data_IF_567380832382
#
_entry.id   IF_567380832382
#
_cell.length_a   1.000
_cell.length_b   1.000
_cell.length_c   1.000
_cell.angle_alpha   90.00
_cell.angle_beta   90.00
_cell.angle_gamma   90.00
#
_symmetry.space_group_name_H-M   'P 1'
#
loop_
_entity.id
_entity.type
_entity.pdbx_description
1 polymer ?
#
# COMPACT_ATOMS: atom_id res chain seq x y z
N UNK A 1 -4.33 38.85 -6.77
CA UNK A 1 -5.33 37.80 -6.63
C UNK A 1 -4.95 36.86 -5.55
N UNK A 2 -5.49 36.44 -4.68
CA UNK A 2 -5.52 35.29 -4.17
C UNK A 2 -5.37 34.27 -4.81
N UNK A 3 -4.36 33.33 -4.42
CA UNK A 3 -4.30 32.35 -5.31
C UNK A 3 -5.19 31.17 -4.34
N UNK A 4 -6.32 30.81 -5.47
CA UNK A 4 -7.61 30.40 -5.13
C UNK A 4 -7.19 28.77 -5.81
N UNK A 5 -6.18 28.21 -5.66
CA UNK A 5 -5.96 26.91 -6.47
C UNK A 5 -6.36 25.82 -4.81
N UNK A 6 -7.34 25.33 -5.52
CA UNK A 6 -7.47 24.02 -4.08
C UNK A 6 -6.13 23.09 -3.33
N UNK A 7 -6.40 22.76 -2.02
CA UNK A 7 -5.56 21.53 -1.88
C UNK A 7 -6.09 20.02 -1.81
N UNK A 8 -5.01 19.28 -2.76
CA UNK A 8 -4.84 17.81 -2.72
C UNK A 8 -4.45 17.02 -1.41
N UNK A 9 -5.18 16.39 -1.21
CA UNK A 9 -4.40 15.40 0.19
C UNK A 9 -4.17 14.21 -0.20
N UNK A 10 -2.60 13.18 0.01
CA UNK A 10 -2.93 12.29 -0.09
C UNK A 10 -2.91 11.65 1.14
N UNK A 11 -3.98 10.63 2.28
CA UNK A 11 -4.01 10.70 3.37
C UNK A 11 -3.76 8.87 3.76
N UNK A 12 -2.70 8.49 4.15
CA UNK A 12 -2.48 7.11 4.50
C UNK A 12 -3.57 6.75 6.06
N UNK A 13 -4.66 5.36 5.37
CA UNK A 13 -5.31 5.00 6.29
C UNK A 13 -4.70 3.60 7.00
N UNK A 14 -5.21 3.02 8.00
CA UNK A 14 -4.41 1.82 8.67
C UNK A 14 -4.96 0.99 8.12
N UNK A 15 -3.97 0.10 8.11
CA UNK A 15 -3.29 -1.18 7.09
C UNK A 15 -3.95 -2.54 7.82
N UNK A 16 -4.85 -2.30 8.98
CA UNK A 16 -5.63 -3.42 10.02
C UNK A 16 -5.73 -3.12 11.24
N UNK A 17 -4.64 -2.06 11.83
CA UNK A 17 -5.29 -1.62 13.37
C UNK A 17 -5.99 -0.01 13.07
N UNK A 18 -7.26 0.17 13.93
CA UNK A 18 -7.47 1.95 13.85
C UNK A 18 -7.15 2.42 14.53
N UNK A 19 -5.87 2.55 15.16
CA UNK A 19 -5.31 3.15 16.54
C UNK A 19 -4.29 3.23 15.46
N UNK A 20 -3.67 2.93 14.45
CA UNK A 20 -2.41 3.55 13.27
C UNK A 20 -2.39 4.43 12.64
N UNK A 21 -3.85 5.38 13.37
CA UNK A 21 -4.26 6.74 12.47
C UNK A 21 -3.48 7.51 12.82
N UNK A 22 -2.85 8.80 12.09
CA UNK A 22 -2.29 9.58 12.70
C UNK A 22 -3.31 11.08 13.06
N UNK A 23 -3.09 11.60 14.24
CA UNK A 23 -3.96 12.46 14.21
C UNK A 23 -4.16 13.63 13.29
N UNK A 24 -2.89 14.14 12.50
CA UNK A 24 -2.89 14.85 11.34
C UNK A 24 -4.21 14.47 10.22
N UNK A 25 -3.95 12.74 9.91
CA UNK A 25 -4.95 12.38 8.90
C UNK A 25 -6.15 12.37 9.60
N UNK A 26 -6.59 12.24 10.78
CA UNK A 26 -8.43 12.88 11.05
C UNK A 26 -8.67 14.29 11.05
N UNK A 27 -7.28 14.88 11.64
CA UNK A 27 -8.04 16.10 11.49
C UNK A 27 -7.97 16.46 9.89
N UNK A 28 -7.13 16.30 9.43
CA UNK A 28 -7.45 16.62 7.81
C UNK A 28 -8.62 16.46 6.68
N UNK A 29 -9.08 14.71 7.43
CA UNK A 29 -10.10 14.21 7.11
C UNK A 29 -11.64 14.77 7.42
N UNK A 30 -11.38 15.81 8.39
CA UNK A 30 -12.28 16.47 9.65
C UNK A 30 -12.38 17.73 8.23
N UNK A 31 -11.78 18.40 8.10
CA UNK A 31 -11.07 19.95 7.42
C UNK A 31 -11.59 19.84 5.89
N UNK A 32 -11.18 19.03 5.21
CA UNK A 32 -11.57 18.04 3.79
C UNK A 32 -13.40 18.75 3.39
N UNK A 33 -13.27 19.00 2.38
CA UNK A 33 -14.49 19.38 1.94
C UNK A 33 -15.34 18.24 1.37
N UNK A 34 -14.50 17.11 0.52
CA UNK A 34 -14.70 16.05 -0.01
C UNK A 34 -13.70 15.19 0.44
N UNK A 35 -13.66 13.87 0.58
CA UNK A 35 -12.69 12.62 0.85
C UNK A 35 -12.80 11.64 -0.86
N UNK A 36 -12.45 11.54 -1.89
CA UNK A 36 -12.51 10.56 -2.58
C UNK A 36 -11.71 9.17 -2.06
N UNK A 37 -12.38 8.19 -2.17
CA UNK A 37 -12.00 6.59 -1.84
C UNK A 37 -13.07 5.50 -2.36
N UNK A 38 -11.92 4.36 -2.53
CA UNK A 38 -11.79 3.19 -3.26
C UNK A 38 -13.42 2.69 -3.11
N UNK A 39 -13.62 2.53 -2.05
CA UNK A 39 -14.92 1.93 -1.10
C UNK A 39 -15.22 2.90 -0.37
N UNK A 40 -16.49 3.61 -0.26
CA UNK A 40 -16.83 3.92 0.42
C UNK A 40 -17.38 3.72 2.14
N UNK A 41 -17.96 2.16 1.43
CA UNK A 41 -18.23 1.37 2.78
C UNK A 41 -16.89 1.24 3.60
N UNK A 42 -16.06 1.27 3.20
CA UNK A 42 -14.62 0.84 4.54
C UNK A 42 -14.27 2.27 4.88
N UNK A 43 -14.37 3.42 3.95
CA UNK A 43 -14.03 4.62 4.36
C UNK A 43 -15.04 4.94 5.33
N UNK A 44 -16.42 4.67 4.95
CA UNK A 44 -17.31 5.36 6.46
C UNK A 44 -17.15 4.38 7.96
N UNK A 45 -16.61 3.01 7.55
CA UNK A 45 -16.63 2.69 9.00
C UNK A 45 -15.14 3.15 9.78
N UNK A 46 -14.09 3.45 9.15
CA UNK A 46 -13.11 4.29 9.91
C UNK A 46 -13.43 6.01 9.65
N UNK A 47 -14.57 6.74 9.16
CA UNK A 47 -15.50 7.39 9.38
C UNK A 47 -15.91 7.67 10.74
N UNK A 48 -16.72 6.46 11.05
CA UNK A 48 -17.80 6.27 12.11
C UNK A 48 -17.01 6.21 13.38
N UNK A 49 -15.91 5.76 13.47
CA UNK A 49 -14.87 5.39 14.54
C UNK A 49 -14.04 6.79 15.13
N UNK A 50 -13.72 7.89 13.97
CA UNK A 50 -13.01 9.15 14.48
C UNK A 50 -13.76 10.13 14.28
N UNK A 51 -15.43 10.07 14.38
CA UNK A 51 -16.27 10.95 14.29
C UNK A 51 -16.17 11.87 13.20
N UNK A 52 -15.90 11.38 12.10
CA UNK A 52 -15.31 11.85 10.63
C UNK A 52 -16.90 12.15 9.83
N UNK A 53 -17.07 13.53 9.74
CA UNK A 53 -18.61 13.75 8.70
C UNK A 53 -18.83 14.17 7.30
N UNK A 54 -17.22 14.34 7.02
CA UNK A 54 -16.57 15.16 5.56
C UNK A 54 -17.29 13.61 4.35
N UNK A 55 -17.81 14.81 3.41
CA UNK A 55 -18.56 13.81 1.91
C UNK A 55 -17.49 13.00 1.73
N UNK A 56 -18.07 11.69 1.04
CA UNK A 56 -16.90 10.72 0.23
C UNK A 56 -17.72 11.06 -1.19
N UNK A 57 -16.69 10.19 -1.77
CA UNK A 57 -17.61 10.19 -3.04
C UNK A 57 -16.23 8.68 -3.74
N UNK A 58 -16.67 8.21 -4.10
CA UNK A 58 -15.88 6.84 -5.17
C UNK A 58 -14.94 7.88 -6.15
N UNK A 59 -13.77 7.02 -6.31
CA UNK A 59 -12.69 7.15 -7.01
C UNK A 59 -12.10 5.94 -7.52
N UNK A 60 -12.14 5.25 -8.85
CA UNK A 60 -11.55 4.33 -9.50
C UNK A 60 -10.77 5.05 -10.36
N UNK A 61 -9.87 4.06 -10.32
CA UNK A 61 -8.39 4.77 -11.44
C UNK A 61 -8.28 4.18 -12.88
N UNK A 62 -9.39 3.35 -12.63
CA UNK A 62 -9.28 2.42 -14.51
C UNK A 62 -10.89 3.35 -14.60
N UNK A 63 -11.86 3.86 -14.01
CA UNK A 63 -13.16 4.37 -14.58
C UNK A 63 -12.74 5.29 -15.58
N UNK A 64 -12.54 5.92 -16.75
CA UNK A 64 -12.55 6.73 -17.64
C UNK A 64 -12.78 8.15 -17.27
N UNK A 65 -11.78 9.26 -17.32
CA UNK A 65 -11.95 10.37 -17.33
C UNK A 65 -12.84 11.17 -15.94
N UNK A 66 -14.22 10.54 -15.87
CA UNK A 66 -15.11 11.16 -15.12
C UNK A 66 -14.84 11.20 -13.65
N UNK A 67 -14.14 10.37 -12.78
CA UNK A 67 -13.77 10.45 -11.52
C UNK A 67 -12.72 11.55 -10.84
N UNK A 68 -11.56 11.89 -12.53
CA UNK A 68 -10.56 12.34 -12.41
C UNK A 68 -10.80 14.05 -12.49
N UNK A 69 -11.89 13.92 -13.44
CA UNK A 69 -11.90 15.72 -13.90
C UNK A 69 -13.26 15.79 -12.53
N UNK A 70 -13.90 15.10 -11.91
CA UNK A 70 -14.83 15.38 -10.25
C UNK A 70 -13.54 16.88 -9.46
N UNK A 71 -12.10 15.57 -9.55
CA UNK A 71 -11.20 15.95 -8.61
C UNK A 71 -10.60 16.90 -9.65
N UNK A 72 -10.70 17.27 -10.38
CA UNK A 72 -9.48 18.63 -10.88
C UNK A 72 -10.71 19.89 -10.58
N UNK A 73 -12.13 19.13 -11.06
CA UNK A 73 -13.00 20.52 -11.41
C UNK A 73 -12.60 20.78 -9.60
N UNK A 74 -13.27 19.98 -8.58
CA UNK A 74 -13.04 20.60 -6.92
C UNK A 74 -12.08 21.09 -6.17
N UNK A 75 -10.34 21.25 -7.12
CA UNK A 75 -9.70 21.94 -6.81
C UNK A 75 -9.69 23.21 -7.67
N UNK A 76 -10.10 23.45 -8.77
CA UNK A 76 -10.08 24.26 -9.34
C UNK A 76 -11.36 25.62 -8.78
N UNK A 77 -12.27 24.87 -8.07
CA UNK A 77 -13.44 25.80 -7.41
C UNK A 77 -12.56 26.24 -6.00
N UNK A 78 -11.43 25.95 -6.04
CA UNK A 78 -10.56 26.44 -4.63
C UNK A 78 -10.44 25.06 -2.97
N UNK A 79 -11.01 24.37 -3.34
CA UNK A 79 -11.81 23.00 -1.98
C UNK A 79 -10.28 22.33 -2.03
N UNK A 80 -10.37 21.86 -0.49
CA UNK A 80 -9.62 21.12 -0.01
C UNK A 80 -9.92 19.85 -0.36
N UNK A 81 -9.45 19.02 -0.60
CA UNK A 81 -9.54 17.52 -1.65
C UNK A 81 -8.49 16.67 -0.41
N UNK A 82 -9.41 15.31 0.11
CA UNK A 82 -8.31 14.31 0.27
C UNK A 82 -8.65 13.23 -0.35
N UNK A 83 -7.48 12.38 -1.18
CA UNK A 83 -7.68 11.38 -1.37
C UNK A 83 -7.40 10.05 -0.41
N UNK A 84 -8.32 8.98 -0.38
CA UNK A 84 -7.45 7.73 0.54
C UNK A 84 -7.73 6.11 0.01
N UNK A 85 -6.75 5.70 0.03
CA UNK A 85 -7.28 4.36 -0.31
C UNK A 85 -8.15 3.23 0.71
N UNK A 86 -8.30 1.89 0.57
CA UNK A 86 -8.99 1.29 1.57
C UNK A 86 -7.87 1.05 3.03
N UNK A 87 -6.64 0.79 2.84
CA UNK A 87 -5.59 0.52 3.91
C UNK A 87 -4.08 1.16 2.86
N UNK A 88 -3.56 1.71 3.89
CA UNK A 88 -2.40 2.28 4.01
C UNK A 88 -2.20 3.29 3.29
N UNK A 89 -0.99 3.70 2.29
CA UNK A 89 -0.73 4.73 2.09
C UNK A 89 -1.24 4.88 0.67
N UNK A 90 -2.02 5.85 -0.23
CA UNK A 90 -2.38 5.44 -1.42
C UNK A 90 -1.13 5.72 -2.45
N UNK A 91 -1.60 5.28 -3.85
CA UNK A 91 -0.91 5.68 -4.59
C UNK A 91 0.38 4.48 -4.46
N UNK A 92 0.81 3.94 -3.76
CA UNK A 92 2.05 2.89 -3.18
C UNK A 92 1.28 1.44 -3.00
N UNK A 93 1.28 0.67 -4.52
CA UNK A 93 0.47 -0.52 -5.05
C UNK A 93 -1.41 0.04 -5.28
N UNK A 94 -1.76 1.32 -4.81
CA UNK A 94 -2.83 1.53 -5.26
C UNK A 94 -3.39 2.40 -6.36
N UNK A 95 -4.29 3.00 -6.39
CA UNK A 95 -4.62 3.61 -7.59
C UNK A 95 -4.21 5.36 -7.22
N UNK A 96 -4.45 5.91 -8.12
CA UNK A 96 -4.27 7.44 -7.30
C UNK A 96 -2.74 7.87 -8.11
N UNK A 97 -1.74 7.45 -8.84
CA UNK A 97 -0.50 8.18 -9.22
C UNK A 97 -1.14 8.49 -10.40
N UNK A 98 -1.77 8.33 -11.42
CA UNK A 98 -2.68 9.32 -12.39
C UNK A 98 -2.84 10.16 -12.19
N UNK A 99 -4.01 10.61 -11.43
CA UNK A 99 -4.56 12.00 -10.72
C UNK A 99 -3.33 12.81 -10.69
N UNK A 100 -2.38 12.59 -9.46
CA UNK A 100 -1.45 13.64 -8.94
C UNK A 100 -1.04 13.51 -10.20
N UNK A 101 -0.21 12.99 -11.47
CA UNK A 101 0.12 13.36 -12.82
C UNK A 101 -0.43 14.71 -13.23
N UNK A 102 -1.81 14.13 -13.17
CA UNK A 102 -2.82 15.11 -14.12
C UNK A 102 -3.60 16.38 -12.96
N UNK A 103 -3.03 16.35 -12.28
CA UNK A 103 -2.92 17.72 -10.99
C UNK A 103 -1.83 18.43 -11.48
N UNK A 104 -0.65 17.84 -11.46
CA UNK A 104 0.53 18.66 -11.96
C UNK A 104 0.80 19.04 -13.42
N UNK A 105 -0.05 18.92 -13.93
CA UNK A 105 -0.05 19.00 -15.75
C UNK A 105 -1.30 20.19 -15.85
N UNK A 106 -2.17 19.69 -14.88
CA UNK A 106 -3.51 20.69 -15.30
C UNK A 106 -3.95 22.01 -14.27
N UNK A 107 -3.07 21.68 -13.18
CA UNK A 107 -3.00 22.61 -12.23
C UNK A 107 -1.62 22.78 -11.29
N UNK A 108 -1.24 23.60 -11.54
CA UNK A 108 0.45 23.09 -11.22
C UNK A 108 0.27 24.13 -10.15
N UNK A 109 -0.17 25.01 -9.79
CA UNK A 109 -0.44 26.17 -8.72
C UNK A 109 -1.21 25.17 -7.09
N UNK A 110 -2.00 24.43 -7.88
CA UNK A 110 -2.51 23.57 -6.51
C UNK A 110 -1.60 22.96 -5.92
N UNK A 111 -1.73 22.96 -4.37
CA UNK A 111 -1.19 22.61 -3.79
C UNK A 111 -1.21 21.05 -3.43
N UNK A 112 -0.43 19.52 -3.47
CA UNK A 112 -0.62 18.63 -3.53
C UNK A 112 0.27 18.37 -1.91
N UNK A 113 -0.71 17.69 -1.10
CA UNK A 113 0.68 17.32 0.49
C UNK A 113 0.00 15.82 0.52
N UNK A 114 1.33 15.24 0.51
CA UNK A 114 1.12 13.90 1.46
C UNK A 114 1.44 14.11 2.43
N UNK A 115 0.49 13.19 3.64
CA UNK A 115 0.86 12.78 4.79
C UNK A 115 1.55 11.79 5.05
N UNK A 116 2.92 11.32 5.95
CA UNK A 116 3.36 10.56 6.53
C UNK A 116 2.12 9.63 7.22
N UNK A 117 2.27 8.04 7.03
CA UNK A 117 1.57 7.19 7.77
C UNK A 117 1.30 5.99 7.84
N UNK A 118 0.82 5.44 7.92
CA UNK A 118 0.72 3.55 7.48
C UNK A 118 1.08 3.24 6.34
N UNK A 119 1.68 1.68 6.80
CA UNK A 119 2.37 1.37 5.14
C UNK A 119 2.89 -0.12 5.50
N UNK A 120 2.18 -0.86 4.83
CA UNK A 120 3.07 -2.25 4.92
C UNK A 120 4.04 -2.77 4.32
N UNK A 121 4.49 -2.34 3.26
CA UNK A 121 6.16 -2.24 3.08
C UNK A 121 6.92 -1.75 4.39
N UNK A 122 6.71 -0.41 4.51
CA UNK A 122 7.53 0.74 5.63
C UNK A 122 7.78 -0.40 6.98
N UNK A 123 6.65 -0.85 7.55
CA UNK A 123 6.22 -1.70 8.62
C UNK A 123 6.90 -2.93 8.41
N UNK A 124 6.87 -3.82 7.50
CA UNK A 124 7.53 -5.18 6.85
C UNK A 124 8.81 -4.76 7.15
N UNK A 125 9.57 -3.93 6.40
CA UNK A 125 11.38 -3.53 6.33
C UNK A 125 11.63 -3.50 7.82
N UNK A 126 10.68 -2.66 8.63
CA UNK A 126 11.02 -2.56 10.20
C UNK A 126 11.53 -3.44 11.13
N UNK A 127 10.58 -4.96 10.75
CA UNK A 127 10.51 -5.69 12.14
C UNK A 127 11.52 -6.91 10.91
N UNK A 128 11.69 -6.51 9.60
CA UNK A 128 12.52 -7.95 9.09
C UNK A 128 13.76 -8.31 9.33
N UNK A 129 14.66 -7.13 9.88
CA UNK A 129 15.82 -7.11 10.52
C UNK A 129 17.22 -7.56 9.54
N UNK A 130 16.34 -6.99 7.83
CA UNK A 130 16.94 -7.20 6.38
C UNK A 130 17.74 -5.84 6.28
N UNK A 131 18.62 -5.26 5.93
CA UNK A 131 19.48 -4.36 5.22
C UNK A 131 18.44 -3.39 4.67
N UNK A 132 17.62 -2.25 4.41
CA UNK A 132 16.74 -1.87 3.80
C UNK A 132 17.54 -0.49 3.25
N UNK A 133 18.56 -0.67 2.89
CA UNK A 133 19.81 0.78 2.99
C UNK A 133 19.31 0.60 0.95
N UNK A 134 19.38 -0.19 0.40
CA UNK A 134 19.13 -0.79 -1.04
C UNK A 134 17.62 -1.33 -1.11
N UNK A 135 16.27 -1.01 -1.69
CA UNK A 135 15.15 -1.65 -1.53
C UNK A 135 14.26 -1.77 -3.39
N UNK A 136 14.04 -3.00 -3.67
CA UNK A 136 13.52 -2.38 -4.97
C UNK A 136 12.10 -3.49 -4.44
N UNK A 137 11.48 -2.46 -4.52
CA UNK A 137 9.33 -2.98 -4.14
C UNK A 137 8.49 -3.30 -5.75
N UNK A 138 8.27 -4.56 -5.64
CA UNK A 138 7.43 -5.04 -6.33
C UNK A 138 6.00 -4.95 -6.69
N UNK A 139 5.25 -4.21 -5.97
CA UNK A 139 4.17 -4.60 -5.37
C UNK A 139 3.47 -5.52 -5.12
N UNK A 140 2.32 -5.79 -5.71
CA UNK A 140 1.91 -7.04 -6.51
C UNK A 140 2.59 -7.60 -7.44
N UNK A 141 3.32 -9.22 -7.13
CA UNK A 141 3.48 -9.36 -8.50
C UNK A 141 2.31 -10.35 -9.14
N UNK A 142 3.30 -10.11 -10.86
CA UNK A 142 2.69 -10.29 -11.94
C UNK A 142 1.51 -12.22 -11.31
N UNK A 143 0.45 -12.29 -12.05
CA UNK A 143 -0.39 -13.50 -11.81
C UNK A 143 0.22 -14.41 -12.74
N UNK A 144 0.68 -14.13 -13.99
CA UNK A 144 1.43 -15.20 -14.93
C UNK A 144 1.99 -14.31 -15.61
N UNK A 145 2.16 -13.94 -16.65
CA UNK A 145 2.80 -13.58 -17.61
C UNK A 145 3.93 -12.42 -16.69
N UNK A 146 5.20 -12.59 -16.87
CA UNK A 146 6.22 -11.72 -16.08
C UNK A 146 6.56 -12.50 -15.02
N UNK A 147 6.06 -13.20 -14.35
CA UNK A 147 5.82 -13.52 -13.12
C UNK A 147 7.26 -14.71 -12.60
N UNK A 148 7.80 -15.19 -13.64
CA UNK A 148 9.08 -16.03 -13.81
C UNK A 148 10.31 -14.77 -13.89
N UNK A 149 10.46 -14.10 -14.99
CA UNK A 149 11.11 -12.69 -14.87
C UNK A 149 11.30 -11.81 -13.87
N UNK A 150 10.16 -11.72 -13.06
CA UNK A 150 10.58 -10.64 -12.04
C UNK A 150 11.22 -12.43 -10.89
N UNK A 151 11.03 -13.31 -10.57
CA UNK A 151 11.73 -14.15 -10.03
C UNK A 151 13.32 -14.31 -10.01
N UNK A 152 13.83 -14.12 -11.49
CA UNK A 152 15.04 -14.24 -11.87
C UNK A 152 15.36 -12.85 -11.13
N UNK A 153 15.14 -11.44 -11.61
CA UNK A 153 15.57 -10.26 -10.87
C UNK A 153 15.76 -10.18 -10.03
N UNK A 154 14.39 -11.01 -8.53
CA UNK A 154 14.97 -11.22 -7.10
C UNK A 154 16.48 -11.37 -7.00
N UNK A 155 16.65 -13.21 -7.84
CA UNK A 155 17.64 -13.93 -7.41
C UNK A 155 19.02 -13.04 -7.50
N UNK A 156 18.69 -12.19 -8.85
CA UNK A 156 19.80 -11.57 -9.40
C UNK A 156 20.21 -10.23 -8.50
N UNK A 157 19.45 -9.78 -7.82
CA UNK A 157 19.27 -8.79 -6.89
C UNK A 157 20.34 -8.71 -5.80
N UNK A 158 21.23 -7.42 -5.80
CA UNK A 158 22.10 -7.07 -4.58
C UNK A 158 20.88 -6.02 -3.53
N UNK A 159 19.81 -5.90 -4.16
CA UNK A 159 18.94 -4.85 -3.32
C UNK A 159 17.94 -6.38 -2.56
N UNK A 160 17.49 -5.72 -1.66
CA UNK A 160 16.27 -6.15 -0.50
C UNK A 160 15.27 -6.05 -1.59
N UNK A 161 14.56 -6.97 -1.97
CA UNK A 161 13.11 -6.84 -2.34
C UNK A 161 12.24 -7.06 -1.75
N UNK A 162 10.93 -6.30 -1.93
CA UNK A 162 9.33 -6.45 -1.01
C UNK A 162 8.64 -6.84 -2.38
N UNK A 163 7.88 -7.12 -1.84
CA UNK A 163 6.55 -7.56 -3.04
C UNK A 163 5.19 -7.91 -1.83
N UNK A 164 3.98 -7.56 -2.33
CA UNK A 164 2.94 -7.98 -1.51
C UNK A 164 2.22 -9.40 -2.16
N UNK A 165 1.50 -10.33 -1.52
CA UNK A 165 1.72 -11.34 -1.83
C UNK A 165 -0.40 -11.81 -1.47
N UNK A 166 -1.19 -12.29 -2.44
CA UNK A 166 -2.12 -12.64 -1.80
C UNK A 166 -2.07 -14.16 -0.94
N UNK A 167 -3.22 -14.34 -0.10
CA UNK A 167 -3.52 -16.08 0.31
C UNK A 167 -3.90 -16.67 -0.38
N UNK A 168 -4.29 -16.53 -1.74
CA UNK A 168 -4.57 -17.41 -3.14
C UNK A 168 -2.81 -18.00 -4.01
N UNK A 169 -2.10 -17.14 -3.67
CA UNK A 169 -0.85 -17.16 -4.19
C UNK A 169 0.51 -17.64 -3.31
N UNK A 170 0.42 -17.33 -2.03
CA UNK A 170 2.01 -17.06 -1.11
C UNK A 170 2.68 -18.57 -1.26
N UNK A 171 1.45 -19.73 -0.89
CA UNK A 171 2.03 -21.07 -1.04
C UNK A 171 3.09 -21.17 -2.55
N UNK A 172 2.39 -20.39 -3.48
CA UNK A 172 3.03 -20.80 -5.15
C UNK A 172 4.36 -20.05 -5.04
N UNK A 173 4.00 -19.29 -4.64
CA UNK A 173 5.46 -17.76 -4.12
C UNK A 173 6.57 -18.50 -3.73
N UNK A 174 6.46 -18.77 -1.95
CA UNK A 174 7.55 -19.84 -1.13
C UNK A 174 7.57 -21.09 -2.14
N UNK A 175 6.48 -21.86 -2.28
CA UNK A 175 7.22 -22.95 -3.30
C UNK A 175 8.64 -22.42 -4.51
N UNK A 176 8.33 -21.14 -5.42
CA UNK A 176 8.96 -20.81 -6.27
C UNK A 176 10.52 -20.16 -5.60
N UNK A 177 10.49 -19.49 -4.77
CA UNK A 177 11.49 -18.79 -4.01
C UNK A 177 12.37 -20.16 -3.17
N UNK A 178 11.93 -21.13 -2.55
CA UNK A 178 12.49 -22.45 -2.25
C UNK A 178 13.67 -23.36 -3.20
N UNK A 179 13.05 -22.99 -4.77
CA UNK A 179 13.64 -23.53 -5.76
C UNK A 179 14.27 -22.97 -6.31
N UNK A 180 14.43 -21.88 -6.36
CA UNK A 180 15.31 -20.21 -6.93
C UNK A 180 16.54 -19.43 -6.14
N UNK A 181 16.14 -19.19 -4.72
CA UNK A 181 16.30 -18.47 -4.08
C UNK A 181 17.77 -19.30 -3.21
N UNK A 182 18.73 -18.80 -3.12
CA UNK A 182 19.94 -19.54 -2.40
C UNK A 182 19.67 -19.86 -0.78
N UNK A 183 19.93 -20.68 -0.51
CA UNK A 183 19.40 -21.06 1.21
C UNK A 183 20.54 -19.81 2.18
N UNK A 184 21.83 -19.77 1.69
CA UNK A 184 21.92 -18.46 2.77
C UNK A 184 21.54 -17.49 2.38
N UNK A 185 20.49 -16.78 2.00
CA UNK A 185 19.86 -15.20 1.65
C UNK A 185 18.10 -15.82 3.01
N UNK A 186 18.44 -14.83 3.50
CA UNK A 186 17.17 -14.18 4.37
C UNK A 186 15.83 -14.34 3.90
N UNK A 187 14.86 -15.12 4.21
CA UNK A 187 13.27 -14.71 3.37
C UNK A 187 12.92 -14.36 5.30
N UNK A 188 11.36 -13.14 4.55
CA UNK A 188 10.96 -12.58 6.14
C UNK A 188 9.85 -12.57 5.37
N UNK A 189 8.72 -13.36 5.91
CA UNK A 189 6.94 -13.46 5.30
C UNK A 189 6.39 -12.14 6.80
N UNK A 190 6.25 -11.05 6.58
CA UNK A 190 4.83 -10.57 7.31
C UNK A 190 3.71 -11.01 7.08
N UNK A 191 2.33 -11.88 7.98
CA UNK A 191 1.88 -12.18 7.59
C UNK A 191 0.81 -11.03 8.58
N UNK A 192 -0.66 -10.39 7.99
CA UNK A 192 -1.37 -9.98 9.33
C UNK A 192 -1.15 -8.69 9.88
N UNK A 193 0.14 -7.93 9.27
CA UNK A 193 0.62 -7.08 10.04
C UNK A 193 -0.85 -5.78 10.54
N UNK A 194 -0.29 -5.53 11.87
CA UNK A 194 -1.06 -4.66 12.80
C UNK A 194 -2.36 -5.45 13.21
N UNK A 195 -2.51 -6.45 12.77
CA UNK A 195 -3.64 -7.12 13.35
C UNK A 195 -3.73 -8.52 14.09
N UNK A 196 -5.21 -8.82 14.79
CA UNK A 196 -4.75 -9.51 15.87
C UNK A 196 -4.05 -10.89 15.41
N UNK A 197 -4.00 -11.68 14.06
CA UNK A 197 -3.10 -12.63 14.48
C UNK A 197 -1.56 -12.06 13.38
N UNK A 198 -1.08 -11.04 13.84
CA UNK A 198 0.09 -10.51 13.24
C UNK A 198 1.31 -11.80 13.51
N UNK A 199 1.87 -12.31 12.57
CA UNK A 199 3.42 -12.92 12.61
C UNK A 199 4.05 -12.70 11.59
N UNK A 200 5.40 -12.71 12.31
CA UNK A 200 7.10 -12.43 11.31
C UNK A 200 7.32 -13.90 10.90
N UNK A 201 7.37 -14.20 10.19
CA UNK A 201 8.10 -15.57 10.14
C UNK A 201 9.67 -15.52 9.56
N UNK A 202 10.90 -15.75 9.64
CA UNK A 202 12.48 -15.79 9.25
C UNK A 202 12.74 -17.13 8.57
N UNK A 203 13.58 -16.90 7.98
CA UNK A 203 14.64 -18.13 7.70
C UNK A 203 14.89 -18.08 5.78
N UNK A 204 15.61 -19.39 5.72
CA UNK A 204 15.56 -19.41 4.55
C UNK A 204 15.13 -19.80 3.77
N UNK A 205 14.48 -19.65 2.35
CA UNK A 205 13.33 -19.70 1.46
C UNK A 205 12.83 -20.82 1.55
N UNK A 206 13.53 -22.34 2.12
CA UNK A 206 13.35 -23.62 2.29
C UNK A 206 12.37 -23.60 3.84
N UNK A 207 13.24 -23.16 5.09
CA UNK A 207 12.32 -22.81 6.04
C UNK A 207 11.46 -22.05 6.59
N UNK A 208 11.44 -21.33 5.25
CA UNK A 208 9.99 -20.37 5.45
C UNK A 208 8.86 -21.26 4.64
N UNK A 209 8.90 -21.91 4.24
CA UNK A 209 8.32 -23.01 2.96
C UNK A 209 7.66 -23.79 4.00
N UNK A 210 8.58 -24.63 4.73
CA UNK A 210 8.28 -25.60 5.71
C UNK A 210 7.54 -25.46 6.73
N UNK A 211 7.62 -23.84 7.08
CA UNK A 211 6.80 -23.42 8.54
C UNK A 211 5.39 -23.41 7.67
N UNK A 212 5.03 -22.96 6.62
CA UNK A 212 4.00 -22.63 6.12
C UNK A 212 3.02 -24.24 5.79
N UNK A 213 4.14 -24.95 5.13
CA UNK A 213 3.44 -26.16 4.89
C UNK A 213 2.96 -27.05 5.94
N UNK A 214 3.71 -26.99 7.20
CA UNK A 214 3.41 -27.52 8.49
C UNK A 214 2.12 -26.71 9.26
N UNK A 215 2.14 -25.58 8.74
CA UNK A 215 0.75 -24.47 9.51
C UNK A 215 -0.13 -24.02 8.36
N UNK A 216 -0.94 -24.45 7.66
CA UNK A 216 -1.73 -24.62 6.93
C UNK A 216 -3.12 -23.72 7.30
N UNK A 217 -3.32 -23.72 8.13
CA UNK A 217 -4.45 -22.91 9.09
C UNK A 217 -3.90 -21.24 9.16
N UNK A 218 -2.57 -20.81 9.01
CA UNK A 218 -1.80 -19.53 8.74
C UNK A 218 -1.89 -19.20 7.46
N UNK A 219 -2.34 -20.19 6.33
CA UNK A 219 -1.96 -19.75 4.95
C UNK A 219 -3.65 -18.92 5.08
N UNK A 220 -3.92 -17.26 5.50
CA UNK A 220 -4.86 -16.36 5.91
C UNK A 220 -4.71 -15.14 5.69
N UNK A 221 -4.90 -14.35 4.97
CA UNK A 221 -4.94 -12.81 5.55
C UNK A 221 -4.15 -11.90 4.19
N UNK A 222 -3.18 -11.44 4.44
CA UNK A 222 -2.11 -10.48 3.61
C UNK A 222 -0.98 -10.41 4.00
N UNK A 223 0.07 -11.01 3.12
CA UNK A 223 1.49 -10.86 3.33
C UNK A 223 2.30 -9.90 2.48
N UNK A 224 3.31 -9.62 3.21
CA UNK A 224 4.26 -8.96 2.75
C UNK A 224 5.26 -9.82 2.81
N UNK A 225 6.11 -10.16 1.64
CA UNK A 225 7.47 -10.94 1.21
C UNK A 225 8.50 -9.96 1.60
N UNK A 226 9.55 -10.64 1.82
CA UNK A 226 11.35 -9.69 1.62
C UNK A 226 12.21 -10.82 1.51
N UNK A 227 13.08 -10.51 0.66
CA UNK A 227 14.18 -11.24 0.26
C UNK A 227 15.40 -10.54 0.47
N UNK A 228 16.45 -11.04 1.13
CA UNK A 228 17.58 -10.21 1.13
C UNK A 228 18.41 -10.39 -0.37
N UNK A 229 19.21 -9.20 -0.30
CA UNK A 229 19.82 -9.06 -1.97
C UNK A 229 21.12 -10.11 -1.44
N UNK A 230 21.55 -10.13 -2.82
CA UNK A 230 23.01 -10.52 -2.80
C UNK A 230 24.48 -10.26 -2.08
#
# INVERSE_FOLDING_TARGET
MLDMSGTFYIVPTPIGNLEDITIRAIRVLKESDIVFCEDTSVTQKLFKTYDIHTKTSVFHAQSGGGDFDRVISSLRDGLTVSLVSDAGTPTISDPGVSIISRIYKELPEAKVIALPGPNALTTALSVSGISSAYVTFYGFLPQKKGRETVFTKIKESDHTAVFYESVHRIEKTLESLSQKIENERMVVVCRELTKLFEEVIRGSASEVKAYFDTNKDKIKGEFVVIVEGV
#
